data_IF_776114066243
#
_entry.id   IF_776114066243
#
_cell.length_a   1.000
_cell.length_b   1.000
_cell.length_c   1.000
_cell.angle_alpha   90.00
_cell.angle_beta   90.00
_cell.angle_gamma   90.00
#
_symmetry.space_group_name_H-M   'P 1'
#
loop_
_entity.id
_entity.type
_entity.pdbx_description
1 polymer ?
#
# COMPACT_ATOMS: atom_id res chain seq x y z
N UNK A 1 -33.37 2.11 -44.32
CA UNK A 1 -32.91 1.40 -45.22
C UNK A 1 -31.61 0.36 -45.13
N UNK A 2 -32.29 -0.44 -44.53
CA UNK A 2 -31.57 -1.52 -44.76
C UNK A 2 -29.95 -1.51 -45.32
N UNK A 3 -28.88 -1.40 -44.66
CA UNK A 3 -27.56 -1.29 -45.83
C UNK A 3 -27.04 -2.71 -44.83
N UNK A 4 -27.44 -3.88 -45.83
CA UNK A 4 -26.22 -5.24 -46.19
C UNK A 4 -27.36 -6.14 -45.38
N UNK A 5 -27.15 -7.35 -45.41
CA UNK A 5 -27.09 -8.45 -44.60
C UNK A 5 -26.06 -9.34 -45.29
N UNK A 6 -25.30 -9.64 -44.09
CA UNK A 6 -23.85 -10.79 -43.90
C UNK A 6 -23.98 -11.90 -43.20
N UNK A 7 -24.78 -13.01 -44.30
CA UNK A 7 -24.88 -14.50 -43.40
C UNK A 7 -23.70 -14.66 -42.86
N UNK A 8 -23.34 -15.19 -41.63
CA UNK A 8 -22.54 -15.93 -40.93
C UNK A 8 -22.62 -17.61 -41.16
N UNK A 9 -21.31 -17.61 -41.14
CA UNK A 9 -21.22 -19.52 -41.42
C UNK A 9 -21.42 -20.48 -40.41
N UNK A 10 -22.19 -21.68 -40.69
CA UNK A 10 -22.71 -22.11 -39.65
C UNK A 10 -21.88 -23.26 -39.66
N UNK A 11 -21.74 -23.87 -38.10
CA UNK A 11 -22.56 -23.40 -37.13
C UNK A 11 -21.87 -22.09 -36.52
N UNK A 12 -22.41 -21.40 -35.87
CA UNK A 12 -21.87 -20.35 -34.98
C UNK A 12 -21.32 -20.54 -33.92
N UNK A 13 -19.90 -20.65 -34.11
CA UNK A 13 -18.79 -20.95 -33.11
C UNK A 13 -17.84 -19.69 -33.18
N UNK A 14 -18.12 -18.59 -31.95
CA UNK A 14 -17.21 -17.24 -32.60
C UNK A 14 -15.57 -17.72 -32.02
N UNK A 15 -15.50 -18.89 -31.03
CA UNK A 15 -14.36 -18.95 -30.33
C UNK A 15 -13.33 -20.00 -31.02
N UNK A 16 -13.86 -20.18 -32.02
CA UNK A 16 -13.24 -21.19 -32.98
C UNK A 16 -12.34 -20.39 -34.15
N UNK A 17 -11.20 -20.75 -34.20
CA UNK A 17 -9.60 -19.81 -35.09
C UNK A 17 -10.81 -19.76 -36.90
N UNK A 18 -11.28 -21.14 -36.88
CA UNK A 18 -11.72 -21.04 -38.35
C UNK A 18 -12.60 -20.58 -38.82
N UNK A 19 -13.52 -20.60 -37.83
CA UNK A 19 -15.11 -19.43 -38.49
C UNK A 19 -14.87 -18.27 -38.03
N UNK A 20 -13.71 -17.78 -37.38
CA UNK A 20 -13.23 -16.12 -37.03
C UNK A 20 -12.66 -16.01 -38.58
N UNK A 21 -11.80 -16.60 -39.48
CA UNK A 21 -11.22 -16.40 -40.41
C UNK A 21 -12.63 -16.73 -41.87
N UNK A 22 -13.18 -17.15 -41.74
CA UNK A 22 -14.44 -17.51 -42.92
C UNK A 22 -15.21 -16.63 -42.36
N UNK A 23 -15.72 -15.82 -41.33
CA UNK A 23 -16.35 -14.35 -40.84
C UNK A 23 -15.66 -13.49 -41.50
N UNK A 24 -14.50 -13.40 -41.28
CA UNK A 24 -13.57 -12.44 -42.02
C UNK A 24 -13.64 -11.82 -43.45
N UNK A 25 -13.13 -13.01 -44.12
CA UNK A 25 -13.56 -13.43 -45.24
C UNK A 25 -14.59 -12.79 -45.91
N UNK A 26 -15.71 -12.53 -45.55
CA UNK A 26 -17.17 -12.46 -46.30
C UNK A 26 -17.12 -11.04 -45.50
N UNK A 27 -16.54 -10.05 -44.76
CA UNK A 27 -16.75 -9.01 -44.38
C UNK A 27 -15.92 -7.74 -45.27
N UNK A 28 -14.98 -8.81 -45.50
CA UNK A 28 -13.97 -8.07 -46.47
C UNK A 28 -14.41 -7.26 -47.59
N UNK A 29 -15.50 -7.27 -48.38
CA UNK A 29 -16.10 -6.70 -49.80
C UNK A 29 -16.33 -5.14 -48.48
N UNK A 30 -17.19 -5.13 -47.21
CA UNK A 30 -17.72 -4.22 -46.99
C UNK A 30 -16.70 -3.21 -46.60
N UNK A 31 -15.57 -3.65 -46.15
CA UNK A 31 -14.36 -2.64 -45.68
C UNK A 31 -13.93 -1.54 -46.62
N UNK A 32 -14.42 -2.01 -47.95
CA UNK A 32 -13.84 -0.60 -48.75
C UNK A 32 -14.63 -0.29 -49.50
N UNK A 33 -15.52 0.83 -49.48
CA UNK A 33 -16.32 1.65 -50.37
C UNK A 33 -17.34 2.60 -49.24
N UNK A 34 -16.72 3.86 -49.45
CA UNK A 34 -17.32 5.00 -48.50
C UNK A 34 -16.37 5.67 -47.29
N UNK A 35 -15.56 6.60 -47.76
CA UNK A 35 -15.05 7.71 -46.71
C UNK A 35 -14.39 7.57 -45.58
N UNK A 36 -13.24 8.33 -45.04
CA UNK A 36 -12.17 8.50 -43.84
C UNK A 36 -12.59 7.83 -42.53
N UNK A 37 -13.10 6.50 -42.35
CA UNK A 37 -13.63 6.17 -40.77
C UNK A 37 -12.56 6.41 -40.02
N UNK A 38 -11.75 7.82 -39.70
CA UNK A 38 -10.75 7.54 -39.22
C UNK A 38 -11.48 7.27 -37.13
N UNK A 39 -12.70 7.27 -37.43
CA UNK A 39 -13.64 7.00 -36.24
C UNK A 39 -13.26 5.07 -36.03
N UNK A 40 -13.38 4.46 -37.29
CA UNK A 40 -13.33 2.83 -37.32
C UNK A 40 -12.33 2.56 -36.82
N UNK A 41 -10.57 3.29 -37.22
CA UNK A 41 -9.58 2.51 -36.96
C UNK A 41 -9.17 3.10 -35.29
N UNK A 42 -9.95 4.63 -34.94
CA UNK A 42 -9.85 4.97 -33.66
C UNK A 42 -10.32 3.65 -32.94
N UNK A 43 -11.90 2.87 -32.96
CA UNK A 43 -12.42 2.10 -32.46
C UNK A 43 -11.65 0.71 -32.17
N UNK A 44 -11.14 0.61 -33.65
CA UNK A 44 -9.94 -1.14 -33.40
C UNK A 44 -9.35 -0.50 -32.14
N UNK A 45 -8.22 0.63 -32.33
CA UNK A 45 -7.46 0.99 -31.59
C UNK A 45 -7.70 1.05 -30.03
N UNK A 46 -8.99 1.03 -29.64
CA UNK A 46 -9.76 1.27 -28.41
C UNK A 46 -10.17 -0.22 -28.29
N UNK A 47 -10.56 -0.94 -28.77
CA UNK A 47 -10.84 -2.44 -28.45
C UNK A 47 -9.44 -3.09 -28.63
N UNK A 48 -8.51 -2.39 -29.03
CA UNK A 48 -6.92 -3.22 -28.98
C UNK A 48 -6.25 -2.81 -27.66
N UNK A 49 -6.52 -1.68 -27.27
CA UNK A 49 -6.65 -1.22 -26.10
C UNK A 49 -6.97 -1.90 -25.00
N UNK A 50 -8.59 -1.87 -25.10
CA UNK A 50 -8.98 -3.11 -24.07
C UNK A 50 -9.17 -4.47 -24.18
N UNK A 51 -8.77 -4.86 -25.23
CA UNK A 51 -8.15 -6.31 -25.06
C UNK A 51 -6.69 -6.46 -24.94
N UNK A 52 -6.14 -5.33 -24.97
CA UNK A 52 -4.53 -5.32 -24.22
C UNK A 52 -4.78 -5.40 -22.67
N UNK A 53 -5.69 -4.37 -22.10
CA UNK A 53 -5.84 -4.11 -21.05
C UNK A 53 -6.55 -5.47 -20.10
N UNK A 54 -7.18 -6.24 -20.40
CA UNK A 54 -7.94 -7.45 -20.91
C UNK A 54 -7.34 -8.75 -20.28
N UNK A 55 -5.94 -8.65 -21.60
CA UNK A 55 -4.85 -9.85 -21.50
C UNK A 55 -4.23 -9.13 -20.21
N UNK A 56 -3.64 -8.35 -19.99
CA UNK A 56 -2.87 -7.51 -18.50
C UNK A 56 -4.06 -7.71 -17.28
N UNK A 57 -4.78 -8.18 -17.41
CA UNK A 57 -5.70 -8.60 -16.18
C UNK A 57 -4.99 -10.08 -15.22
N UNK A 58 -4.52 -10.07 -14.07
CA UNK A 58 -3.97 -10.81 -13.58
C UNK A 58 -4.67 -12.39 -13.96
N UNK A 59 -4.12 -12.76 -15.04
CA UNK A 59 -4.73 -14.38 -15.19
C UNK A 59 -5.19 -15.46 -13.78
N UNK A 60 -6.31 -16.30 -13.15
CA UNK A 60 -6.62 -16.04 -12.04
C UNK A 60 -5.48 -16.89 -11.07
N UNK A 61 -4.04 -17.64 -12.09
CA UNK A 61 -3.02 -18.10 -11.67
C UNK A 61 -2.06 -17.17 -11.02
N UNK A 62 -2.12 -16.04 -11.25
CA UNK A 62 -1.07 -15.15 -11.07
C UNK A 62 -1.30 -14.49 -9.24
N UNK A 63 -2.71 -14.37 -9.02
CA UNK A 63 -2.94 -14.54 -7.87
C UNK A 63 -2.58 -15.76 -6.61
N UNK A 64 -2.80 -16.67 -7.25
CA UNK A 64 -2.79 -18.14 -6.61
C UNK A 64 -1.09 -17.99 -6.53
N UNK A 65 -0.13 -18.12 -7.14
CA UNK A 65 1.23 -17.76 -7.16
C UNK A 65 1.86 -16.97 -6.30
N UNK A 66 0.71 -15.89 -6.05
CA UNK A 66 1.33 -14.53 -4.87
C UNK A 66 1.14 -15.13 -3.57
N UNK A 67 -0.18 -15.71 -3.87
CA UNK A 67 -0.58 -16.08 -2.22
C UNK A 67 0.21 -17.51 -1.79
N UNK A 68 0.57 -18.67 -3.09
CA UNK A 68 1.71 -19.38 -2.66
C UNK A 68 3.06 -18.84 -2.13
N UNK A 69 3.67 -17.52 -2.61
CA UNK A 69 4.50 -17.35 -2.58
C UNK A 69 4.72 -16.80 -1.26
N UNK A 70 3.37 -15.87 -1.09
CA UNK A 70 3.26 -15.41 0.86
C UNK A 70 3.15 -16.33 1.66
N UNK A 71 2.15 -17.56 1.41
CA UNK A 71 2.38 -18.91 2.27
C UNK A 71 3.94 -19.36 2.36
N UNK A 72 4.28 -20.02 1.48
CA UNK A 72 6.29 -20.30 1.86
C UNK A 72 6.89 -19.12 2.29
N UNK A 73 6.42 -17.83 2.33
CA UNK A 73 7.59 -16.67 3.18
C UNK A 73 7.18 -16.89 4.54
N UNK A 74 5.35 -17.05 5.12
CA UNK A 74 5.20 -17.29 6.27
C UNK A 74 5.65 -18.68 7.24
N UNK A 75 5.73 -19.64 6.14
CA UNK A 75 6.36 -21.11 6.93
C UNK A 75 7.82 -20.57 7.04
N UNK A 76 8.79 -20.13 5.82
CA UNK A 76 10.10 -19.79 6.36
C UNK A 76 10.22 -19.17 7.50
N UNK A 77 9.34 -17.73 7.80
CA UNK A 77 9.45 -17.05 8.95
C UNK A 77 8.59 -17.62 10.38
N UNK A 78 8.34 -19.01 10.32
CA UNK A 78 7.38 -19.43 11.53
C UNK A 78 6.33 -18.93 11.94
N UNK A 79 5.76 -18.18 10.72
CA UNK A 79 4.37 -17.62 10.98
C UNK A 79 3.18 -18.59 10.63
N UNK A 80 3.30 -19.36 9.72
CA UNK A 80 2.29 -20.13 9.73
C UNK A 80 2.89 -21.81 9.57
N UNK A 81 2.05 -22.62 9.15
CA UNK A 81 2.32 -24.22 9.55
C UNK A 81 1.19 -24.59 8.36
N UNK A 82 1.55 -24.63 6.66
CA UNK A 82 0.38 -24.60 6.03
C UNK A 82 -0.83 -23.71 6.16
N UNK A 83 -2.18 -23.73 5.85
CA UNK A 83 -3.07 -23.13 5.99
C UNK A 83 -2.97 -22.25 7.30
N UNK A 84 -2.62 -22.33 8.41
CA UNK A 84 -2.66 -21.83 9.55
C UNK A 84 -1.73 -20.76 10.28
N UNK A 85 -1.85 -19.71 11.16
CA UNK A 85 -1.07 -18.97 11.54
C UNK A 85 -0.85 -19.90 13.08
N UNK A 86 0.58 -19.26 12.68
CA UNK A 86 1.18 -20.10 14.46
C UNK A 86 0.69 -18.98 15.38
N UNK A 87 0.92 -19.31 16.72
CA UNK A 87 1.03 -18.05 17.41
C UNK A 87 2.11 -16.78 17.64
N UNK A 88 3.10 -17.02 16.85
CA UNK A 88 4.05 -15.77 16.27
C UNK A 88 3.04 -14.99 14.99
N UNK A 89 2.15 -15.96 14.01
CA UNK A 89 1.90 -15.66 13.41
C UNK A 89 0.67 -14.80 13.38
N UNK A 90 -0.21 -15.23 14.34
CA UNK A 90 -1.66 -14.70 14.75
C UNK A 90 -1.71 -12.72 14.65
N UNK A 91 -0.60 -12.31 15.03
CA UNK A 91 -1.01 -10.90 15.28
C UNK A 91 -1.30 -10.09 13.51
N UNK A 92 -0.58 -10.91 13.02
CA UNK A 92 -0.56 -10.39 11.49
C UNK A 92 -2.13 -10.34 11.02
N UNK A 93 -2.93 -10.81 12.00
CA UNK A 93 -4.56 -10.72 11.71
C UNK A 93 -5.01 -9.17 11.88
N UNK A 94 -4.41 -8.61 12.82
CA UNK A 94 -4.79 -7.16 12.83
C UNK A 94 -3.91 -5.65 12.54
N UNK A 95 -2.61 -6.56 12.55
CA UNK A 95 -1.73 -5.76 11.84
C UNK A 95 -2.11 -5.05 10.06
N UNK A 96 -2.20 -3.93 9.98
CA UNK A 96 -2.78 -3.37 8.51
C UNK A 96 -1.58 -2.55 7.98
N UNK A 97 -0.54 -2.88 7.54
CA UNK A 97 0.56 -2.18 7.05
C UNK A 97 1.09 -2.58 5.98
N UNK A 98 1.91 -1.70 5.22
CA UNK A 98 2.32 -2.69 3.38
C UNK A 98 3.81 -3.10 4.48
N UNK A 99 4.46 -3.00 5.94
CA UNK A 99 5.31 -3.86 6.21
C UNK A 99 5.00 -4.36 7.46
N UNK A 100 3.55 -5.09 7.51
CA UNK A 100 3.07 -6.07 8.58
C UNK A 100 4.03 -7.46 8.85
N UNK A 101 4.63 -8.14 8.32
CA UNK A 101 5.54 -8.97 8.17
C UNK A 101 6.49 -8.61 9.18
N UNK A 102 7.28 -7.44 9.04
CA UNK A 102 8.29 -6.88 9.74
C UNK A 102 8.15 -6.40 10.93
N UNK A 103 6.81 -5.79 11.65
CA UNK A 103 6.21 -5.41 12.18
C UNK A 103 6.09 -6.12 13.33
N UNK A 104 5.21 -7.38 12.91
CA UNK A 104 5.46 -8.72 13.56
C UNK A 104 6.40 -9.21 14.26
N UNK A 105 7.43 -9.14 13.33
CA UNK A 105 9.31 -9.82 13.76
C UNK A 105 9.83 -8.80 14.61
N UNK A 106 9.39 -7.36 14.51
CA UNK A 106 9.99 -6.67 15.13
C UNK A 106 9.76 -6.77 16.80
N UNK A 107 8.31 -6.67 16.72
CA UNK A 107 7.37 -7.35 17.91
C UNK A 107 7.82 -8.58 19.10
N UNK A 108 8.23 -9.54 17.95
CA UNK A 108 8.88 -10.86 18.49
C UNK A 108 9.87 -10.82 18.82
N UNK A 109 10.87 -10.12 18.16
CA UNK A 109 12.09 -9.61 19.00
C UNK A 109 12.40 -9.10 20.28
N UNK A 110 11.72 -8.75 20.58
CA UNK A 110 11.17 -7.58 21.86
C UNK A 110 11.53 -6.01 21.52
N UNK A 111 12.18 -5.82 20.32
CA UNK A 111 12.81 -4.19 19.89
C UNK A 111 11.95 -3.39 20.24
N UNK A 112 10.61 -3.24 20.92
CA UNK A 112 9.86 -1.96 20.88
C UNK A 112 9.47 -2.05 22.45
N UNK A 113 10.11 -3.38 23.20
CA UNK A 113 9.72 -3.03 24.85
C UNK A 113 11.09 -2.34 25.45
N UNK A 114 10.51 -2.49 26.52
CA UNK A 114 11.30 -0.93 27.66
C UNK A 114 11.41 0.22 27.04
N UNK A 115 10.58 1.00 26.26
CA UNK A 115 10.35 2.07 25.74
C UNK A 115 9.92 3.15 26.10
N UNK A 116 10.08 4.45 26.21
CA UNK A 116 8.60 5.39 26.38
C UNK A 116 7.78 5.61 25.26
N UNK A 117 6.83 6.37 25.45
CA UNK A 117 6.22 6.52 24.82
C UNK A 117 6.45 7.34 23.34
N UNK A 118 7.04 8.56 23.90
CA UNK A 118 7.65 8.71 22.68
C UNK A 118 9.05 8.43 22.25
N UNK A 119 9.74 7.42 22.41
CA UNK A 119 10.70 6.45 21.81
C UNK A 119 9.66 5.52 20.67
N UNK A 120 9.27 5.07 21.18
CA UNK A 120 8.05 3.83 20.77
C UNK A 120 7.45 4.84 19.44
N UNK A 121 6.88 5.62 19.44
CA UNK A 121 6.08 6.57 18.34
C UNK A 121 7.52 7.04 17.11
N UNK A 122 8.30 6.89 17.68
CA UNK A 122 9.48 7.29 17.06
C UNK A 122 10.19 6.32 16.55
N UNK A 123 10.31 4.66 16.70
CA UNK A 123 11.21 4.02 16.06
C UNK A 123 9.74 3.05 15.18
N UNK A 124 8.25 3.34 15.63
CA UNK A 124 7.01 2.83 14.65
C UNK A 124 7.18 3.62 13.41
N UNK A 125 7.24 5.32 13.69
CA UNK A 125 7.68 5.70 13.05
C UNK A 125 8.69 5.46 11.85
N UNK A 126 9.38 4.92 11.49
CA UNK A 126 10.22 4.45 10.66
C UNK A 126 9.90 2.94 9.64
N UNK A 127 8.94 2.44 10.16
CA UNK A 127 7.99 1.30 9.65
C UNK A 127 6.70 2.42 8.59
N UNK A 128 6.41 2.66 9.02
CA UNK A 128 5.14 3.93 8.23
C UNK A 128 5.93 4.96 7.54
N UNK A 129 6.91 5.09 7.92
CA UNK A 129 7.59 7.21 7.06
C UNK A 129 8.54 6.30 5.75
N UNK A 130 7.80 6.72 4.59
CA UNK A 130 8.45 6.41 3.21
C UNK A 130 8.72 7.90 2.67
N UNK A 131 10.05 8.37 2.42
CA UNK A 131 10.64 9.58 1.70
C UNK A 131 10.38 9.73 0.18
N UNK A 132 9.65 11.16 0.25
CA UNK A 132 9.51 10.70 -1.52
C UNK A 132 10.36 11.07 -2.48
N UNK A 133 10.68 10.49 -3.31
CA UNK A 133 11.17 11.45 -4.34
C UNK A 133 13.21 10.40 -4.41
N UNK A 134 14.09 10.80 -5.15
CA UNK A 134 15.29 9.74 -5.12
C UNK A 134 16.68 10.71 -4.08
N UNK A 135 17.31 9.90 -3.42
CA UNK A 135 17.65 10.53 -2.75
C UNK A 135 18.49 9.20 -1.49
N UNK A 136 19.22 9.76 -0.63
CA UNK A 136 20.02 8.77 -0.27
C UNK A 136 18.55 8.76 1.46
N UNK A 137 19.10 7.40 1.90
CA UNK A 137 18.37 7.19 3.34
C UNK A 137 18.68 8.24 4.26
N UNK A 138 17.29 8.27 5.21
CA UNK A 138 17.73 9.10 6.38
C UNK A 138 18.82 8.73 7.06
N UNK A 139 19.49 9.80 7.67
CA UNK A 139 20.89 9.67 8.67
C UNK A 139 20.48 10.04 9.89
N UNK A 140 18.88 10.48 9.95
CA UNK A 140 18.74 10.90 11.28
C UNK A 140 18.85 10.23 12.59
N UNK A 141 19.10 10.24 13.30
CA UNK A 141 19.06 9.37 14.70
C UNK A 141 18.94 10.51 16.38
N UNK A 142 17.91 9.24 16.81
CA UNK A 142 17.63 9.91 18.58
C UNK A 142 19.08 9.32 19.61
N UNK A 143 19.11 9.72 20.52
CA UNK A 143 19.89 9.48 21.44
C UNK A 143 19.27 8.07 21.89
N UNK A 144 20.04 7.73 23.25
CA UNK A 144 19.47 6.39 24.15
C UNK A 144 19.50 5.18 23.06
N UNK A 145 18.51 4.50 23.53
CA UNK A 145 18.64 3.06 22.52
C UNK A 145 18.22 2.92 21.57
N UNK A 146 17.90 4.28 20.60
CA UNK A 146 17.08 4.15 19.19
C UNK A 146 18.49 3.70 18.35
N UNK A 147 19.56 3.85 18.41
CA UNK A 147 20.43 3.76 17.29
C UNK A 147 20.53 2.12 17.19
N UNK A 148 20.67 1.53 18.77
CA UNK A 148 20.90 -0.27 18.31
C UNK A 148 19.52 -0.97 18.16
N UNK A 149 18.73 -0.28 18.86
CA UNK A 149 16.98 -0.91 18.06
C UNK A 149 16.83 -1.01 16.44
N UNK A 150 17.09 0.60 15.84
CA UNK A 150 17.15 0.76 14.84
C UNK A 150 17.73 -0.23 13.84
N UNK A 151 19.18 -0.45 14.21
CA UNK A 151 20.30 -1.15 13.56
C UNK A 151 19.60 -2.42 13.56
N UNK A 152 19.15 -2.87 14.67
CA UNK A 152 18.41 -4.38 14.76
C UNK A 152 17.50 -4.93 13.51
N UNK A 153 16.69 -3.75 13.39
CA UNK A 153 15.48 -3.73 12.46
C UNK A 153 15.78 -3.68 11.48
N UNK A 154 16.65 -2.55 10.92
CA UNK A 154 17.51 -3.02 9.77
C UNK A 154 17.78 -4.15 9.60
N UNK A 155 17.86 -4.85 9.81
CA UNK A 155 18.93 -6.45 9.99
C UNK A 155 17.92 -7.09 9.92
N UNK A 156 16.58 -7.01 10.46
CA UNK A 156 15.37 -7.81 9.94
C UNK A 156 14.71 -7.79 9.08
N UNK A 157 14.57 -6.42 8.66
CA UNK A 157 14.29 -5.92 7.51
C UNK A 157 15.00 -6.81 5.90
N UNK A 158 16.40 -6.60 6.33
CA UNK A 158 17.12 -7.63 5.25
C UNK A 158 16.37 -9.01 5.72
N UNK A 159 16.74 -9.54 5.95
CA UNK A 159 16.60 -10.87 6.59
C UNK A 159 15.01 -11.29 5.58
N UNK A 160 13.67 -10.64 5.98
CA UNK A 160 12.60 -10.85 5.52
C UNK A 160 12.94 -10.47 3.72
N UNK A 161 13.19 -9.28 3.00
CA UNK A 161 13.46 -9.26 1.89
C UNK A 161 14.78 -10.04 1.19
N UNK A 162 15.30 -10.74 1.68
CA UNK A 162 16.07 -12.23 1.78
C UNK A 162 14.98 -12.99 1.47
N UNK A 163 14.43 -13.18 1.68
CA UNK A 163 13.18 -14.64 2.17
C UNK A 163 11.83 -13.95 0.77
N UNK A 164 11.26 -13.20 0.88
CA UNK A 164 10.72 -12.42 -0.16
C UNK A 164 11.44 -12.82 -1.63
N UNK A 165 12.17 -12.38 -1.51
CA UNK A 165 12.82 -12.53 -3.17
C UNK A 165 13.18 -13.71 -3.72
N UNK A 166 13.44 -14.53 -2.41
CA UNK A 166 13.73 -16.21 -2.46
C UNK A 166 12.32 -16.95 -3.42
N UNK A 167 11.56 -16.55 -2.72
CA UNK A 167 9.69 -16.85 -2.98
C UNK A 167 9.32 -15.91 -4.33
N UNK A 168 10.32 -15.13 -4.73
CA UNK A 168 9.94 -13.94 -6.19
C UNK A 168 8.98 -12.82 -5.64
N UNK A 169 8.42 -12.52 -4.34
CA UNK A 169 8.05 -11.39 -3.91
C UNK A 169 8.94 -10.53 -4.44
N UNK A 170 7.92 -9.08 -4.17
CA UNK A 170 8.42 -8.14 -3.97
C UNK A 170 8.79 -7.31 -2.81
N UNK A 171 10.21 -7.13 -2.44
CA UNK A 171 10.45 -7.02 -0.91
C UNK A 171 9.76 -5.50 -0.82
N UNK A 172 9.43 -5.55 0.70
CA UNK A 172 8.84 -4.28 1.32
C UNK A 172 10.37 -3.06 1.29
N UNK A 173 9.72 -1.79 1.36
CA UNK A 173 10.74 -1.24 1.36
C UNK A 173 11.96 -0.68 2.01
N UNK A 174 13.06 -0.80 2.92
CA UNK A 174 13.73 -0.41 4.05
C UNK A 174 12.73 0.61 4.96
N UNK A 175 12.89 0.06 6.42
CA UNK A 175 12.81 1.05 7.84
C UNK A 175 13.49 2.25 7.21
N UNK A 176 12.73 3.54 7.57
CA UNK A 176 13.13 5.21 7.13
C UNK A 176 13.04 5.86 8.11
N UNK A 177 14.17 6.27 9.27
CA UNK A 177 13.99 7.37 10.30
C UNK A 177 13.76 8.86 9.98
N UNK A 178 13.54 9.06 9.05
CA UNK A 178 13.92 10.27 8.95
C UNK A 178 12.92 11.18 9.26
N UNK A 179 11.36 10.38 9.80
CA UNK A 179 9.96 11.31 10.45
C UNK A 179 10.49 10.93 12.28
N UNK A 180 11.83 10.09 12.40
CA UNK A 180 11.58 10.07 14.02
C UNK A 180 11.54 10.93 15.07
N UNK A 181 12.98 11.80 14.91
CA UNK A 181 13.00 12.98 15.66
C UNK A 181 11.96 14.24 15.68
N UNK A 182 10.91 14.41 14.27
CA UNK A 182 9.48 14.63 14.29
C UNK A 182 8.78 14.56 15.14
N UNK A 183 8.27 12.65 14.66
CA UNK A 183 7.80 12.42 16.26
C UNK A 183 8.14 12.11 16.96
N UNK A 184 9.15 11.95 17.95
CA UNK A 184 9.77 11.79 18.99
C UNK A 184 9.30 13.30 20.10
N UNK A 185 9.57 14.63 19.21
CA UNK A 185 9.43 15.74 19.79
C UNK A 185 7.40 16.06 19.67
N UNK A 186 7.31 15.72 18.84
CA UNK A 186 5.84 15.92 18.68
C UNK A 186 5.09 14.71 19.83
N UNK A 187 5.41 13.71 20.17
CA UNK A 187 4.92 12.97 21.19
C UNK A 187 5.48 13.76 22.64
N UNK A 188 6.60 14.35 22.75
CA UNK A 188 6.87 14.56 23.56
C UNK A 188 6.22 16.16 24.52
N UNK A 189 5.39 16.60 23.37
CA UNK A 189 4.60 17.78 23.26
C UNK A 189 4.77 19.57 22.66
N UNK A 190 5.97 19.06 21.95
CA UNK A 190 6.53 20.29 21.08
C UNK A 190 5.73 20.84 19.97
N UNK A 191 5.68 22.46 20.00
CA UNK A 191 4.57 23.25 19.24
C UNK A 191 5.22 22.42 17.63
N UNK A 192 3.75 22.76 17.01
CA UNK A 192 4.07 22.40 15.61
C UNK A 192 4.90 23.09 14.97
N UNK A 193 5.56 24.39 14.99
CA UNK A 193 6.73 24.96 14.30
C UNK A 193 7.87 24.72 15.01
N UNK A 194 7.72 24.29 15.84
CA UNK A 194 9.06 24.01 16.09
C UNK A 194 9.82 22.42 15.36
N UNK A 195 9.06 21.31 15.30
CA UNK A 195 8.86 19.88 14.70
C UNK A 195 8.55 20.00 13.72
N UNK A 196 8.26 21.42 12.90
CA UNK A 196 7.84 21.02 11.13
C UNK A 196 9.27 21.42 10.53
N UNK A 197 9.69 20.54 9.72
CA UNK A 197 10.34 20.63 8.91
C UNK A 197 10.30 21.99 7.58
N UNK A 198 10.82 23.58 7.56
CA UNK A 198 10.52 24.07 6.75
C UNK A 198 10.18 23.57 5.48
N UNK A 199 10.72 22.66 4.79
CA UNK A 199 10.27 21.72 3.72
C UNK A 199 9.12 20.95 4.11
N UNK A 200 8.39 20.63 4.81
CA UNK A 200 7.46 19.92 5.18
C UNK A 200 6.50 20.51 4.59
N UNK A 201 5.19 20.18 4.18
CA UNK A 201 4.02 20.73 4.12
C UNK A 201 2.94 20.12 5.37
N UNK A 202 2.09 21.09 5.86
CA UNK A 202 1.83 20.26 7.07
C UNK A 202 0.48 19.54 7.02
N UNK A 203 -0.01 19.11 5.87
CA UNK A 203 -0.89 18.11 5.04
C UNK A 203 0.04 16.53 5.44
N UNK A 204 1.44 16.69 4.99
CA UNK A 204 1.99 15.70 4.79
C UNK A 204 2.49 15.42 6.53
N UNK A 205 2.70 16.17 7.31
CA UNK A 205 3.12 16.20 8.54
C UNK A 205 1.64 15.09 9.37
N UNK A 206 0.70 16.03 9.15
CA UNK A 206 -0.65 15.20 10.00
C UNK A 206 -0.70 14.02 9.47
N UNK A 207 -0.44 13.13 7.76
CA UNK A 207 -0.74 12.31 7.65
C UNK A 207 0.78 11.17 7.91
N UNK A 208 1.30 11.66 7.92
CA UNK A 208 2.36 10.46 8.51
C UNK A 208 2.03 10.32 9.99
N UNK A 209 2.02 11.46 10.65
CA UNK A 209 1.23 11.10 12.29
C UNK A 209 0.41 10.06 12.36
N UNK A 210 -0.87 10.29 11.50
CA UNK A 210 -2.20 9.32 11.68
C UNK A 210 -1.26 8.22 11.35
N UNK A 211 -0.58 7.64 10.46
CA UNK A 211 -0.11 6.39 9.75
C UNK A 211 0.75 5.63 11.43
N UNK A 212 1.56 6.57 12.22
CA UNK A 212 2.05 6.51 13.54
C UNK A 212 0.83 5.96 14.46
N UNK A 213 0.32 6.72 14.90
CA UNK A 213 -0.67 6.58 15.64
C UNK A 213 -2.24 5.68 15.30
N UNK A 214 -1.71 4.88 14.01
CA UNK A 214 -2.94 3.76 13.74
C UNK A 214 -2.09 2.88 14.20
N UNK A 215 -0.92 2.84 13.03
CA UNK A 215 -0.45 1.34 13.74
C UNK A 215 0.10 1.14 15.15
N UNK A 216 0.78 1.98 16.26
CA UNK A 216 0.35 1.51 17.70
C UNK A 216 -0.69 1.48 18.21
N UNK A 217 -2.02 1.69 17.61
CA UNK A 217 -3.38 1.39 18.01
C UNK A 217 -3.76 -0.09 17.34
N UNK A 218 -3.01 -0.44 16.54
CA UNK A 218 -3.09 -1.78 15.78
C UNK A 218 -2.06 -2.76 16.60
N UNK A 219 -0.81 -2.33 16.89
CA UNK A 219 0.06 -2.73 17.82
C UNK A 219 -0.48 -3.45 19.36
N UNK A 220 -1.48 -1.98 20.35
CA UNK A 220 -1.93 -2.09 21.33
C UNK A 220 -3.10 -3.21 21.30
N UNK A 221 -3.18 -3.81 20.32
CA UNK A 221 -4.17 -5.07 20.30
C UNK A 221 -3.52 -6.39 20.11
N UNK A 222 -2.52 -6.54 19.88
CA UNK A 222 -1.72 -7.81 19.84
C UNK A 222 -0.53 -7.86 20.60
N UNK A 223 0.04 -6.55 21.03
CA UNK A 223 1.11 -6.95 21.82
C UNK A 223 0.73 -7.26 23.33
N UNK A 224 2.20 -7.83 23.89
CA UNK A 224 1.87 -7.65 25.38
C UNK A 224 1.17 -6.76 25.97
N UNK A 225 0.90 -6.53 27.04
CA UNK A 225 -0.10 -6.03 28.51
C UNK A 225 0.98 -4.99 28.30
N UNK A 226 2.54 -4.96 28.88
CA UNK A 226 3.32 -3.56 28.85
C UNK A 226 3.27 -2.57 27.94
N UNK A 227 3.53 -3.50 26.44
CA UNK A 227 3.63 -2.90 25.08
C UNK A 227 2.60 -2.41 24.98
N UNK A 228 1.42 -2.90 24.98
CA UNK A 228 -0.12 -2.22 24.63
C UNK A 228 0.09 -1.30 25.31
N UNK A 229 -0.09 -0.94 26.68
CA UNK A 229 -0.11 0.12 27.38
C UNK A 229 0.70 1.18 27.01
N UNK A 230 2.16 1.46 26.64
CA UNK A 230 3.03 2.40 26.23
C UNK A 230 2.52 2.47 24.94
N UNK A 231 1.98 2.11 24.03
CA UNK A 231 1.79 2.02 23.03
C UNK A 231 0.48 3.18 22.53
N UNK A 232 -0.48 2.81 23.43
CA UNK A 232 -1.76 3.54 23.61
C UNK A 232 -1.49 4.73 24.06
N UNK A 233 -0.68 5.01 24.93
CA UNK A 233 0.21 6.46 25.97
C UNK A 233 0.76 6.99 25.16
N UNK A 234 1.45 6.31 23.82
CA UNK A 234 2.00 7.17 22.88
C UNK A 234 1.29 7.28 21.37
N UNK A 235 -0.05 6.77 21.07
CA UNK A 235 -1.16 6.82 20.23
C UNK A 235 -1.94 8.31 20.70
N UNK A 236 -2.54 8.30 22.08
CA UNK A 236 -3.01 8.90 22.03
C UNK A 236 -2.11 10.76 22.63
N UNK A 237 -0.69 10.56 22.97
CA UNK A 237 0.09 11.72 22.58
C UNK A 237 0.55 12.37 21.59
N UNK A 238 0.07 11.69 20.42
CA UNK A 238 0.27 12.14 18.63
C UNK A 238 -0.81 12.77 18.24
N UNK A 239 -1.90 12.10 18.99
CA UNK A 239 -3.14 12.74 18.31
C UNK A 239 -3.83 14.49 18.95
N UNK A 240 -3.23 15.24 18.45
CA UNK A 240 -3.25 16.31 19.56
C UNK A 240 -3.14 17.36 18.13
N UNK A 241 -3.02 18.72 18.72
CA UNK A 241 -3.55 20.14 18.15
C UNK A 241 -4.43 19.89 16.54
N UNK A 242 -3.59 20.33 15.82
CA UNK A 242 -3.72 20.11 13.94
C UNK A 242 -3.82 18.38 14.00
N UNK A 243 -3.57 17.80 14.39
CA UNK A 243 -4.30 16.55 13.94
C UNK A 243 -5.58 16.05 14.67
N UNK A 244 -5.88 16.77 15.82
CA UNK A 244 -6.89 16.09 16.17
C UNK A 244 -8.19 17.00 15.46
N UNK A 245 -8.04 17.79 15.13
CA UNK A 245 -8.98 19.04 14.59
C UNK A 245 -8.90 18.48 12.94
N UNK A 246 -8.37 18.03 12.55
CA UNK A 246 -8.40 17.20 11.06
C UNK A 246 -9.22 15.89 10.84
N UNK A 247 -9.57 15.31 11.92
CA UNK A 247 -10.24 14.44 12.12
C UNK A 247 -11.64 14.58 12.11
N UNK A 248 -12.45 15.68 12.22
CA UNK A 248 -13.91 16.39 12.49
C UNK A 248 -14.01 16.98 10.77
N UNK A 249 -13.39 17.02 10.13
CA UNK A 249 -13.74 17.36 8.28
C UNK A 249 -13.95 16.57 7.56
N UNK A 250 -15.18 15.52 7.15
CA UNK A 250 -15.54 15.63 5.95
C UNK A 250 -15.75 16.62 5.08
N UNK A 251 -14.84 16.33 3.74
CA UNK A 251 -14.82 17.45 2.83
C UNK A 251 -16.04 17.48 2.23
N UNK A 252 -16.94 18.76 3.09
CA UNK A 252 -18.10 19.20 1.89
C UNK A 252 -17.70 19.77 0.66
N UNK A 253 -17.38 19.26 -0.44
CA UNK A 253 -17.46 19.94 -1.31
C UNK A 253 -18.76 21.40 -1.50
N UNK A 254 -18.47 22.66 -1.05
CA UNK A 254 -18.46 23.52 -1.45
C UNK A 254 -18.77 23.77 -3.15
N UNK A 255 -19.91 23.25 -3.68
CA UNK A 255 -20.78 23.96 -5.12
C UNK A 255 -20.90 25.92 -5.11
N UNK A 256 -19.80 26.10 -6.18
CA UNK A 256 -20.24 27.52 -6.06
C UNK A 256 -21.20 27.80 -6.98
N UNK A 257 -22.04 27.39 -7.37
CA UNK A 257 -23.52 27.79 -7.62
C UNK A 257 -24.69 27.97 -7.11
N UNK A 258 -25.02 29.20 -6.62
CA UNK A 258 -26.25 29.41 -6.55
C UNK A 258 -26.30 30.97 -6.41
N UNK A 259 -25.91 31.92 -7.73
CA UNK A 259 -26.45 33.22 -7.76
C UNK A 259 -27.77 33.24 -8.00
N UNK A 260 -28.36 34.19 -7.20
CA UNK A 260 -29.72 34.32 -7.08
C UNK A 260 -30.17 35.58 -8.16
N UNK A 261 -31.10 34.94 -9.27
CA UNK A 261 -31.83 35.92 -10.24
C UNK A 261 -32.99 36.50 -9.06
N UNK A 262 -32.87 37.60 -9.04
CA UNK A 262 -33.90 38.68 -9.49
C UNK A 262 -33.45 39.96 -9.53
#
# INVERSE_FOLDING_TARGET
>A
VKVGEVELPAPFSPDRPEFRRAAMKRLRPFATEGDDDSGARRRLARLERNLGRLADEPAAGALTDRLDASLHVLEERGLAEGWTLTARGRPLTAIHNEADLLVVEVMAAGLLEDLSPGMLAALVSSLTFRKRGPGDPSTIRLGGDFPSRFAAILSLASEVAEVESAFGMKPAQPPDPGFAHVIHAWAGGGELEDVLDPDMVGGEFVRNVRLVADLLRQISKVAPDELAGVAEVAGVRLVRGVVAMSAGTPSVDVDPDTGETQ
#
